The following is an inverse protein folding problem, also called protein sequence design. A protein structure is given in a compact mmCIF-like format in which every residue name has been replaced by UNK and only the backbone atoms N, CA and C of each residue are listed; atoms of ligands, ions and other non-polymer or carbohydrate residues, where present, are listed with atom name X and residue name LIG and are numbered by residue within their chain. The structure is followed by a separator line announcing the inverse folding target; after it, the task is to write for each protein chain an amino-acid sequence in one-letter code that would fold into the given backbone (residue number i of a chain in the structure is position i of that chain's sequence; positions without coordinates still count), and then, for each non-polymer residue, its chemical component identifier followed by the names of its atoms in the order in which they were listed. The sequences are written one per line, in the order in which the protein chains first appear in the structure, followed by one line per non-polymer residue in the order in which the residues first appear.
data_IF_883441442769
#
_entry.id   IF_883441442769
#
_cell.length_a   1.000
_cell.length_b   1.000
_cell.length_c   1.000
_cell.angle_alpha   90.00
_cell.angle_beta   90.00
_cell.angle_gamma   90.00
#
_symmetry.space_group_name_H-M   'P 1'
#
loop_
_entity.id
_entity.type
_entity.pdbx_description
1 polymer ?
#
# COMPACT_ATOMS: atom_id res chain seq x y z
N UNK A 1 -64.46 7.50 -26.65
CA UNK A 1 -63.04 7.25 -26.44
C UNK A 1 -62.82 7.61 -24.77
N UNK A 2 -62.46 6.66 -24.08
CA UNK A 2 -62.35 7.44 -22.45
C UNK A 2 -60.82 8.66 -23.02
N UNK A 3 -61.34 9.75 -21.98
CA UNK A 3 -60.12 10.60 -22.21
C UNK A 3 -59.50 10.83 -20.92
N UNK A 4 -58.32 10.64 -21.05
CA UNK A 4 -57.69 11.13 -19.14
C UNK A 4 -57.02 12.20 -19.23
N UNK A 5 -56.78 12.60 -18.23
CA UNK A 5 -55.91 14.02 -18.04
C UNK A 5 -55.16 13.83 -17.58
N UNK A 6 -53.83 14.65 -17.07
CA UNK A 6 -52.60 14.23 -16.60
C UNK A 6 -52.12 15.78 -16.14
N UNK A 7 -51.82 16.15 -14.99
CA UNK A 7 -51.45 17.34 -14.81
C UNK A 7 -50.07 16.86 -14.26
N UNK A 8 -48.84 17.76 -15.25
CA UNK A 8 -47.39 16.76 -14.47
C UNK A 8 -46.65 18.84 -14.13
N UNK A 9 -46.13 18.61 -12.89
CA UNK A 9 -45.35 19.82 -12.62
C UNK A 9 -43.64 19.41 -12.93
N UNK A 10 -42.78 20.14 -13.87
CA UNK A 10 -41.88 20.07 -14.29
C UNK A 10 -40.92 21.07 -13.55
N UNK A 11 -39.08 21.13 -12.75
CA UNK A 11 -38.59 21.79 -12.78
C UNK A 11 -37.49 21.93 -14.16
N UNK A 12 -37.75 23.32 -14.69
CA UNK A 12 -36.94 23.13 -15.82
C UNK A 12 -35.44 24.44 -15.02
N UNK A 13 -34.34 23.93 -15.27
CA UNK A 13 -33.08 24.46 -15.59
C UNK A 13 -32.55 25.01 -16.57
N UNK A 14 -32.24 26.42 -16.67
CA UNK A 14 -31.59 26.96 -17.89
C UNK A 14 -29.98 26.75 -17.90
N UNK A 15 -29.75 26.30 -19.53
CA UNK A 15 -28.21 26.42 -19.81
C UNK A 15 -28.31 27.43 -21.45
N UNK A 16 -26.67 27.68 -21.10
CA UNK A 16 -26.51 28.27 -22.17
C UNK A 16 -25.78 27.73 -23.23
N UNK A 17 -25.84 27.80 -24.98
CA UNK A 17 -25.06 26.86 -25.86
C UNK A 17 -23.74 27.33 -25.35
N UNK A 18 -22.91 26.53 -26.06
CA UNK A 18 -21.62 26.69 -25.64
C UNK A 18 -21.12 27.45 -26.77
N UNK A 19 -21.92 27.19 -28.17
CA UNK A 19 -21.65 27.63 -29.60
C UNK A 19 -21.72 28.75 -29.57
N UNK A 20 -23.27 29.34 -29.61
CA UNK A 20 -24.35 30.29 -30.22
C UNK A 20 -24.60 31.11 -28.80
N UNK A 21 -24.45 30.95 -27.41
CA UNK A 21 -24.85 31.97 -26.63
C UNK A 21 -26.35 31.91 -26.06
N UNK A 22 -26.83 31.01 -26.75
CA UNK A 22 -28.77 31.01 -26.68
C UNK A 22 -28.41 30.46 -25.22
N UNK A 23 -29.66 31.02 -24.55
CA UNK A 23 -29.95 30.33 -23.24
C UNK A 23 -31.36 29.67 -23.43
N UNK A 24 -31.24 28.60 -23.25
CA UNK A 24 -32.50 27.61 -22.89
C UNK A 24 -32.76 26.84 -22.03
N UNK A 25 -33.92 25.74 -21.63
CA UNK A 25 -34.37 24.92 -20.66
C UNK A 25 -34.48 23.82 -20.93
N UNK A 26 -34.14 22.40 -20.33
CA UNK A 26 -34.34 21.12 -19.75
C UNK A 26 -34.70 20.97 -18.55
N UNK A 27 -35.52 19.87 -18.36
CA UNK A 27 -36.05 19.47 -17.17
C UNK A 27 -34.49 18.77 -16.20
N UNK A 28 -34.67 18.86 -14.93
CA UNK A 28 -33.44 18.74 -14.13
C UNK A 28 -32.97 17.41 -14.18
N UNK A 29 -33.70 16.39 -14.65
CA UNK A 29 -33.50 15.04 -14.20
C UNK A 29 -32.26 14.83 -16.06
N UNK A 30 -32.92 15.66 -16.64
CA UNK A 30 -32.42 15.11 -17.81
C UNK A 30 -30.90 16.03 -17.77
N UNK A 31 -30.53 17.35 -17.60
CA UNK A 31 -30.11 18.10 -17.19
C UNK A 31 -28.93 16.87 -16.07
N UNK A 32 -29.49 16.70 -14.95
CA UNK A 32 -28.48 15.47 -14.05
C UNK A 32 -27.91 14.26 -15.00
N UNK A 33 -28.67 13.61 -15.83
CA UNK A 33 -28.52 12.80 -16.36
C UNK A 33 -27.24 12.95 -17.46
N UNK A 34 -27.84 13.94 -17.92
CA UNK A 34 -26.34 14.36 -19.18
C UNK A 34 -24.82 15.08 -18.10
N UNK A 35 -25.24 15.23 -16.95
CA UNK A 35 -24.04 15.49 -16.53
C UNK A 35 -23.55 14.01 -16.17
N UNK A 36 -24.03 13.12 -15.58
CA UNK A 36 -23.54 11.92 -14.74
C UNK A 36 -23.21 10.34 -16.89
N UNK A 37 -23.46 11.20 -18.14
CA UNK A 37 -23.59 9.95 -19.18
C UNK A 37 -22.28 10.53 -19.97
N UNK A 38 -22.09 12.33 -19.73
CA UNK A 38 -21.63 12.98 -20.41
C UNK A 38 -22.01 12.93 -22.33
N UNK A 39 -23.62 12.53 -22.41
CA UNK A 39 -23.52 12.55 -23.36
C UNK A 39 -24.27 14.20 -24.11
N UNK A 40 -23.83 14.03 -25.06
CA UNK A 40 -24.52 15.14 -25.88
C UNK A 40 -26.30 15.54 -26.30
N UNK A 41 -26.23 16.87 -26.54
CA UNK A 41 -27.65 17.53 -26.01
C UNK A 41 -27.41 18.53 -27.20
N UNK A 42 -28.67 18.49 -28.07
CA UNK A 42 -29.16 19.90 -29.19
C UNK A 42 -29.46 21.15 -28.57
N UNK A 43 -28.78 22.07 -28.57
CA UNK A 43 -29.99 23.54 -28.83
C UNK A 43 -30.96 23.85 -29.55
N UNK A 44 -31.67 24.43 -29.51
CA UNK A 44 -33.00 24.77 -30.61
C UNK A 44 -32.53 25.24 -32.27
N UNK A 45 -31.26 26.06 -32.18
CA UNK A 45 -30.65 26.34 -32.76
C UNK A 45 -29.87 25.29 -33.40
N UNK A 46 -29.71 24.01 -33.45
CA UNK A 46 -28.72 22.90 -33.73
C UNK A 46 -27.34 22.40 -33.80
N UNK A 47 -26.84 23.29 -32.28
CA UNK A 47 -25.62 22.79 -32.11
C UNK A 47 -25.74 21.97 -30.84
N UNK A 48 -24.53 20.84 -30.76
CA UNK A 48 -24.24 20.08 -30.19
C UNK A 48 -23.59 20.50 -28.88
N UNK A 49 -24.06 20.18 -27.47
CA UNK A 49 -23.34 20.37 -26.55
C UNK A 49 -23.27 19.25 -25.88
N UNK A 50 -22.24 18.82 -24.44
CA UNK A 50 -21.93 18.23 -23.51
C UNK A 50 -21.32 19.31 -22.62
N UNK A 51 -21.25 17.72 -21.24
CA UNK A 51 -20.76 18.39 -19.85
C UNK A 51 -19.41 17.92 -19.81
N UNK A 52 -18.37 19.06 -19.62
CA UNK A 52 -16.88 18.41 -19.83
C UNK A 52 -17.09 18.28 -18.52
N UNK A 53 -15.69 17.16 -17.95
CA UNK A 53 -16.21 17.00 -16.05
C UNK A 53 -15.67 15.63 -16.29
N UNK A 54 -14.90 15.79 -14.93
CA UNK A 54 -15.51 13.96 -14.31
C UNK A 54 -16.57 14.18 -13.72
N UNK A 55 -17.56 13.26 -14.23
CA UNK A 55 -18.80 13.58 -12.97
C UNK A 55 -18.31 12.76 -11.51
N UNK A 56 -19.38 13.18 -10.57
CA UNK A 56 -18.74 13.26 -8.74
C UNK A 56 -18.30 11.07 -8.71
N UNK A 57 -19.37 10.88 -9.87
CA UNK A 57 -18.80 8.96 -8.85
C UNK A 57 -17.28 8.55 -10.18
N UNK A 58 -17.23 9.41 -11.12
CA UNK A 58 -15.88 9.08 -11.84
C UNK A 58 -14.81 9.31 -10.92
N UNK A 59 -14.88 10.94 -10.38
CA UNK A 59 -14.18 11.10 -9.10
C UNK A 59 -13.99 10.57 -7.94
N UNK A 60 -15.01 9.89 -7.50
CA UNK A 60 -15.29 8.52 -6.15
C UNK A 60 -14.23 7.99 -6.66
N UNK A 61 -14.81 7.19 -7.42
CA UNK A 61 -13.69 5.91 -8.55
C UNK A 61 -12.45 5.88 -8.73
N UNK A 62 -12.07 7.20 -8.99
CA UNK A 62 -10.92 7.62 -8.58
C UNK A 62 -9.84 7.47 -7.31
N UNK A 63 -10.22 8.20 -6.89
CA UNK A 63 -10.02 8.23 -5.53
C UNK A 63 -10.06 7.25 -4.44
N UNK A 64 -10.93 5.96 -4.73
CA UNK A 64 -11.31 4.81 -4.47
C UNK A 64 -10.07 3.87 -4.87
N UNK A 65 -9.86 4.37 -6.07
CA UNK A 65 -8.51 3.31 -6.79
C UNK A 65 -6.90 3.89 -6.03
N UNK A 66 -7.35 4.95 -6.06
CA UNK A 66 -5.71 5.70 -5.36
C UNK A 66 -5.89 5.30 -3.88
N UNK A 67 -7.27 5.28 -3.42
CA UNK A 67 -6.86 4.54 -1.65
C UNK A 67 -6.41 3.61 -1.32
N UNK A 68 -7.10 2.40 -2.42
CA UNK A 68 -6.90 1.04 -2.89
C UNK A 68 -5.03 0.54 -3.03
N UNK A 69 -4.93 1.55 -3.91
CA UNK A 69 -3.27 1.45 -4.36
C UNK A 69 -2.06 1.77 -2.98
N UNK A 70 -2.94 2.86 -2.09
CA UNK A 70 -1.88 3.12 -1.34
C UNK A 70 -2.23 2.35 -0.05
N UNK A 71 -3.39 1.27 0.37
CA UNK A 71 -3.41 0.31 1.36
C UNK A 71 -2.54 -0.82 0.83
N UNK A 72 -2.38 -1.14 -0.60
CA UNK A 72 -1.96 -2.00 -1.00
C UNK A 72 0.20 -2.27 -1.05
N UNK A 73 0.05 -1.08 -1.01
CA UNK A 73 1.92 -0.58 -0.89
C UNK A 73 1.78 -0.52 0.11
N UNK A 74 1.27 0.02 1.60
CA UNK A 74 1.64 0.21 2.71
C UNK A 74 1.78 -1.52 3.19
N UNK A 75 0.68 -2.44 2.51
CA UNK A 75 0.65 -3.96 3.03
C UNK A 75 2.24 -4.80 2.84
N UNK A 76 2.57 -4.38 0.98
CA UNK A 76 3.67 -4.70 1.10
C UNK A 76 5.32 -4.39 1.45
N UNK A 77 5.16 -3.05 2.00
CA UNK A 77 6.26 -2.59 2.57
C UNK A 77 6.44 -3.52 4.03
N UNK A 78 5.20 -3.42 4.77
CA UNK A 78 4.64 -3.65 6.00
C UNK A 78 5.47 -5.54 5.58
N UNK A 79 5.00 -6.22 4.69
CA UNK A 79 5.51 -7.89 4.93
C UNK A 79 6.71 -7.90 4.24
N UNK A 80 7.25 -6.62 3.69
CA UNK A 80 9.00 -6.93 3.46
C UNK A 80 9.66 -6.50 4.44
N UNK A 81 9.38 -5.82 5.36
CA UNK A 81 9.92 -5.01 6.41
C UNK A 81 9.83 -6.30 7.57
N UNK A 82 8.80 -7.15 7.88
CA UNK A 82 8.66 -8.21 8.60
C UNK A 82 10.05 -9.36 8.00
N UNK A 83 9.82 -9.69 6.95
CA UNK A 83 10.82 -11.06 6.57
C UNK A 83 12.26 -10.01 6.35
N UNK A 84 12.48 -8.94 6.21
CA UNK A 84 13.99 -8.62 5.95
C UNK A 84 14.34 -8.93 7.84
N UNK A 85 13.25 -8.34 8.37
CA UNK A 85 13.63 -8.61 10.61
C UNK A 85 13.70 -10.27 10.89
N UNK A 86 12.98 -11.29 10.25
CA UNK A 86 13.10 -12.41 10.47
C UNK A 86 14.27 -13.07 10.37
N UNK A 87 14.90 -12.42 8.68
CA UNK A 87 15.78 -12.70 8.38
C UNK A 87 17.14 -12.57 8.93
N UNK A 88 17.46 -11.52 9.55
CA UNK A 88 18.49 -10.88 10.09
C UNK A 88 18.00 -11.43 11.31
N UNK A 89 17.30 -11.73 11.88
CA UNK A 89 17.16 -12.42 13.50
C UNK A 89 17.54 -13.55 13.57
N UNK A 90 16.99 -14.24 12.14
CA UNK A 90 17.68 -15.95 12.26
C UNK A 90 19.50 -16.09 11.66
N UNK A 91 19.61 -14.72 11.00
CA UNK A 91 21.41 -14.76 10.82
C UNK A 91 21.81 -14.45 11.93
N UNK A 92 21.63 -13.14 12.67
CA UNK A 92 22.19 -12.79 14.30
C UNK A 92 22.42 -13.97 15.17
N UNK A 93 21.02 -14.86 15.28
CA UNK A 93 20.84 -16.43 16.16
C UNK A 93 22.17 -16.68 15.56
N UNK A 94 22.03 -17.61 14.54
CA UNK A 94 22.81 -19.18 13.59
C UNK A 94 24.69 -18.13 14.17
N UNK A 95 24.93 -16.48 13.88
CA UNK A 95 26.07 -16.19 13.85
C UNK A 95 26.35 -16.42 14.79
N UNK A 96 25.72 -15.64 16.40
CA UNK A 96 25.60 -16.23 17.77
C UNK A 96 26.24 -17.14 17.88
N UNK A 97 25.12 -18.68 17.85
CA UNK A 97 25.59 -19.82 17.95
C UNK A 97 26.79 -20.50 17.19
N UNK A 98 27.34 -20.10 16.31
CA UNK A 98 28.53 -20.59 15.97
C UNK A 98 29.99 -20.00 16.75
N UNK A 99 29.77 -17.83 16.98
CA UNK A 99 30.82 -17.51 18.10
C UNK A 99 30.67 -18.54 19.28
N UNK A 100 29.35 -18.73 19.81
CA UNK A 100 29.49 -19.83 21.36
C UNK A 100 29.91 -20.95 20.98
N UNK A 101 30.15 -21.87 19.77
CA UNK A 101 30.68 -23.00 20.26
C UNK A 101 31.99 -22.94 19.75
N UNK A 102 32.46 -21.61 18.83
CA UNK A 102 33.72 -21.56 18.89
C UNK A 102 34.45 -20.90 20.18
N UNK A 103 33.89 -20.09 21.18
CA UNK A 103 34.18 -19.41 22.31
C UNK A 103 34.55 -21.06 23.60
N UNK A 104 33.57 -21.78 23.18
CA UNK A 104 33.78 -23.06 24.11
C UNK A 104 34.05 -23.75 24.15
N UNK A 105 34.73 -24.07 22.53
CA UNK A 105 36.08 -24.88 22.52
C UNK A 105 37.31 -24.53 22.64
N UNK A 106 37.62 -23.10 22.51
CA UNK A 106 38.76 -22.44 22.57
C UNK A 106 38.86 -22.29 24.03
N UNK A 107 37.86 -22.63 24.89
CA UNK A 107 37.91 -21.97 26.47
C UNK A 107 38.47 -24.06 26.82
N UNK A 108 37.87 -24.77 26.15
CA UNK A 108 38.10 -26.18 26.72
C UNK A 108 40.08 -26.54 25.70
N UNK A 109 40.57 -25.87 25.20
CA UNK A 109 42.06 -25.68 24.67
C UNK A 109 41.77 -26.44 23.51
N UNK A 110 40.74 -26.72 22.90
CA UNK A 110 40.66 -27.22 21.40
C UNK A 110 40.61 -26.43 20.41
N UNK A 111 41.72 -27.03 19.10
CA UNK A 111 42.01 -26.24 17.94
C UNK A 111 40.71 -26.10 17.18
N UNK A 112 40.07 -25.11 16.79
CA UNK A 112 39.05 -25.28 15.66
C UNK A 112 39.33 -25.42 14.63
N UNK A 113 40.58 -25.25 13.81
CA UNK A 113 41.10 -25.86 12.61
C UNK A 113 41.08 -27.55 12.48
N UNK A 114 41.97 -27.78 13.53
CA UNK A 114 42.39 -29.15 13.21
C UNK A 114 41.61 -30.23 14.60
N UNK A 115 40.91 -30.16 15.28
CA UNK A 115 40.12 -30.62 16.39
C UNK A 115 41.07 -31.19 17.35
N UNK A 116 42.44 -30.74 17.60
CA UNK A 116 43.25 -31.15 18.42
C UNK A 116 43.37 -30.43 19.69
N UNK A 117 43.37 -30.96 20.98
CA UNK A 117 43.25 -29.97 22.08
C UNK A 117 44.83 -30.09 22.75
N UNK A 118 45.16 -29.07 23.28
CA UNK A 118 46.56 -28.50 23.91
C UNK A 118 45.47 -28.53 25.12
N UNK A 119 46.53 -29.62 26.34
CA UNK A 119 46.14 -29.50 27.54
C UNK A 119 47.18 -28.19 28.26
N UNK A 120 48.03 -27.77 27.43
CA UNK A 120 48.00 -26.42 28.44
C UNK A 120 47.47 -25.47 28.17
N UNK A 121 46.77 -25.26 27.26
CA UNK A 121 45.84 -24.25 27.19
C UNK A 121 45.02 -24.14 27.60
N UNK A 122 44.23 -25.33 27.22
CA UNK A 122 43.02 -26.08 28.21
C UNK A 122 43.36 -24.83 30.21
N UNK A 123 44.36 -26.02 30.71
CA UNK A 123 44.87 -25.18 32.07
C UNK A 123 45.27 -24.11 32.22
N UNK A 124 45.42 -23.60 30.65
CA UNK A 124 45.66 -22.11 31.04
C UNK A 124 44.40 -21.43 31.04
N UNK A 125 43.51 -21.24 30.52
CA UNK A 125 41.77 -20.92 30.17
C UNK A 125 41.39 -21.09 31.43
N UNK A 126 41.00 -22.15 31.85
CA UNK A 126 40.92 -22.50 32.97
C UNK A 126 41.29 -21.57 34.45
N UNK A 127 42.21 -21.51 34.68
CA UNK A 127 43.39 -20.99 35.54
C UNK A 127 43.28 -19.29 35.92
N UNK A 128 43.38 -18.89 33.94
CA UNK A 128 43.83 -17.47 34.00
C UNK A 128 42.34 -16.62 33.42
N UNK A 129 41.81 -17.40 32.72
CA UNK A 129 40.52 -17.06 31.95
C UNK A 129 38.97 -17.95 32.51
N UNK A 130 38.55 -18.47 33.67
CA UNK A 130 37.48 -18.65 34.06
C UNK A 130 35.89 -18.62 33.05
N UNK A 131 36.10 -16.99 33.52
CA UNK A 131 34.63 -16.41 32.30
C UNK A 131 35.07 -16.53 30.79
N UNK A 132 35.90 -16.98 30.56
CA UNK A 132 36.09 -16.35 28.71
C UNK A 132 34.93 -17.49 28.01
N UNK A 133 34.54 -18.37 28.94
CA UNK A 133 33.21 -19.16 28.35
C UNK A 133 31.67 -18.75 28.55
N UNK A 134 31.58 -18.15 29.38
CA UNK A 134 30.41 -17.65 30.21
C UNK A 134 29.96 -15.66 29.75
N UNK A 135 31.13 -15.23 29.14
CA UNK A 135 31.19 -13.78 28.59
C UNK A 135 29.76 -13.86 27.14
N UNK A 136 28.78 -13.33 27.61
CA UNK A 136 27.67 -13.64 26.68
C UNK A 136 28.56 -12.63 25.56
N UNK A 137 28.46 -12.40 23.96
CA UNK A 137 28.59 -12.41 22.73
C UNK A 137 27.10 -11.18 23.35
N UNK A 138 27.45 -9.97 23.63
CA UNK A 138 26.46 -8.92 24.01
C UNK A 138 26.67 -7.71 22.17
N UNK A 139 25.94 -7.94 21.73
CA UNK A 139 25.49 -6.98 20.61
C UNK A 139 24.59 -7.47 19.86
#
# INVERSE_FOLDING_TARGET
MARATITVDVTLEHITCANCGMVFAFSGDLIDKRRRDHQSFSCPSGHNNYFPGESDVEKLKRELKEANLAIKRAEYRAQSAQLEREEARQQLSATRGQMTKLKKRIANGVCPCCHRTFVNMQKHMETKHPEYATQETTE
#
